data_IF_658280098434
#
_entry.id   IF_658280098434
#
_cell.length_a   1.000
_cell.length_b   1.000
_cell.length_c   1.000
_cell.angle_alpha   90.00
_cell.angle_beta   90.00
_cell.angle_gamma   90.00
#
_symmetry.space_group_name_H-M   'P 1'
#
loop_
_entity.id
_entity.type
_entity.pdbx_description
1 polymer ?
#
# COMPACT_ATOMS: atom_id res chain seq x y z
N UNK A 1 27.30 -33.80 -34.13
CA UNK A 1 27.49 -32.22 -33.66
C UNK A 1 26.44 -31.63 -33.98
N UNK A 2 25.64 -31.49 -32.62
CA UNK A 2 24.23 -30.68 -32.73
C UNK A 2 24.36 -30.02 -31.66
N UNK A 3 24.12 -28.64 -31.71
CA UNK A 3 24.31 -27.46 -30.49
C UNK A 3 23.07 -27.25 -30.40
N UNK A 4 22.95 -26.95 -28.84
CA UNK A 4 21.87 -26.44 -28.23
C UNK A 4 21.01 -25.17 -28.85
N UNK A 5 19.57 -25.07 -29.29
CA UNK A 5 18.95 -24.23 -29.75
C UNK A 5 18.55 -22.97 -28.26
N UNK A 6 19.04 -21.79 -28.52
CA UNK A 6 18.58 -21.13 -27.97
C UNK A 6 17.31 -20.88 -27.76
N UNK A 7 16.70 -21.41 -26.72
CA UNK A 7 15.01 -20.82 -26.22
C UNK A 7 15.25 -19.19 -25.78
N UNK A 8 14.46 -18.17 -26.46
CA UNK A 8 14.00 -17.22 -26.29
C UNK A 8 12.92 -16.74 -25.68
N UNK A 9 12.89 -17.19 -24.41
CA UNK A 9 12.07 -16.67 -23.15
C UNK A 9 11.39 -15.31 -23.37
N UNK A 10 10.13 -15.36 -23.99
CA UNK A 10 9.46 -14.46 -23.96
C UNK A 10 7.98 -14.84 -22.78
N UNK A 11 8.17 -14.25 -22.04
CA UNK A 11 7.09 -13.97 -20.90
C UNK A 11 7.02 -13.34 -19.57
N UNK A 12 6.15 -12.64 -19.61
CA UNK A 12 5.78 -12.08 -18.17
C UNK A 12 6.26 -11.12 -17.41
N UNK A 13 6.29 -9.72 -17.14
CA UNK A 13 6.13 -8.56 -16.40
C UNK A 13 5.46 -9.80 -15.05
N UNK A 14 6.60 -9.92 -14.26
CA UNK A 14 6.24 -9.85 -12.70
C UNK A 14 5.75 -8.48 -11.90
N UNK A 15 4.69 -8.81 -12.33
CA UNK A 15 3.31 -8.14 -11.45
C UNK A 15 3.48 -8.95 -9.71
N UNK A 16 4.48 -8.76 -8.74
CA UNK A 16 4.16 -9.07 -7.42
C UNK A 16 3.94 -10.36 -7.35
N UNK A 17 4.62 -11.39 -7.10
CA UNK A 17 4.83 -12.38 -6.46
C UNK A 17 4.80 -12.55 -5.26
N UNK A 18 4.25 -12.10 -4.31
CA UNK A 18 4.34 -12.37 -2.60
C UNK A 18 4.49 -13.79 -2.07
N UNK A 19 5.86 -13.84 -1.87
CA UNK A 19 5.99 -15.18 -2.69
C UNK A 19 6.09 -15.40 -0.62
N UNK A 20 5.55 -14.83 0.42
CA UNK A 20 5.16 -15.15 1.81
C UNK A 20 3.85 -14.43 2.33
N UNK A 21 3.54 -15.39 2.77
CA UNK A 21 2.32 -14.01 3.61
C UNK A 21 2.48 -13.13 4.46
N UNK A 22 4.02 -13.30 5.05
CA UNK A 22 4.91 -12.55 6.07
C UNK A 22 4.99 -11.18 5.31
N UNK A 23 4.96 -11.12 3.95
CA UNK A 23 5.24 -10.03 3.50
C UNK A 23 3.67 -9.33 2.76
N UNK A 24 2.90 -10.19 2.59
CA UNK A 24 1.54 -9.39 2.42
C UNK A 24 1.17 -8.50 3.92
N UNK A 25 1.21 -9.40 4.99
CA UNK A 25 1.11 -9.27 6.32
C UNK A 25 1.38 -7.68 7.05
N UNK A 26 2.81 -7.98 6.93
CA UNK A 26 3.73 -6.33 6.76
C UNK A 26 3.39 -5.38 5.65
N UNK A 27 3.30 -5.62 4.33
CA UNK A 27 3.24 -5.03 3.40
C UNK A 27 2.03 -4.34 3.12
N UNK A 28 0.96 -4.55 2.97
CA UNK A 28 -0.38 -4.46 2.26
C UNK A 28 -1.30 -4.08 3.74
N UNK A 29 -1.30 -5.21 4.46
CA UNK A 29 -2.31 -5.09 5.41
C UNK A 29 -1.59 -4.61 6.74
N UNK A 30 -0.78 -4.86 6.56
CA UNK A 30 0.17 -3.85 8.28
C UNK A 30 -0.27 -2.04 7.43
N UNK A 31 0.08 -1.96 6.22
CA UNK A 31 0.19 -0.36 5.75
C UNK A 31 -1.84 0.26 6.00
N UNK A 32 -2.44 -0.91 5.48
CA UNK A 32 -4.48 -0.71 5.77
C UNK A 32 -4.18 -0.05 7.24
N UNK A 33 -3.82 -1.50 8.51
CA UNK A 33 -4.01 -0.98 9.37
C UNK A 33 -3.40 -0.22 10.27
N UNK A 34 -2.17 0.15 9.89
CA UNK A 34 -1.61 1.41 10.74
C UNK A 34 -2.18 2.72 9.93
N UNK A 35 -2.53 2.71 8.44
CA UNK A 35 -3.42 4.44 8.09
C UNK A 35 -4.75 4.35 8.79
N UNK A 36 -5.40 3.19 9.49
CA UNK A 36 -6.85 3.07 10.13
C UNK A 36 -6.41 4.01 11.66
N UNK A 37 -5.40 3.48 11.98
CA UNK A 37 -5.17 3.82 13.27
C UNK A 37 -5.08 5.12 13.60
N UNK A 38 -4.25 5.56 12.51
CA UNK A 38 -3.86 7.40 12.04
C UNK A 38 -4.73 8.53 12.11
N UNK A 39 -6.07 7.57 10.75
CA UNK A 39 -6.97 8.05 10.65
C UNK A 39 -8.19 8.16 11.50
N UNK A 40 -8.18 7.63 12.87
CA UNK A 40 -8.80 7.00 13.84
C UNK A 40 -8.41 8.12 14.85
N UNK A 41 -7.16 8.31 15.26
CA UNK A 41 -6.83 9.48 15.71
C UNK A 41 -6.73 10.54 15.37
N UNK A 42 -6.83 10.82 14.08
CA UNK A 42 -7.29 12.35 13.44
C UNK A 42 -9.14 12.44 13.73
N UNK A 43 -9.63 11.64 13.47
CA UNK A 43 -11.15 11.84 13.63
C UNK A 43 -11.79 12.14 15.23
N UNK A 44 -10.51 11.65 15.82
CA UNK A 44 -10.90 11.36 17.36
C UNK A 44 -10.71 12.91 18.22
N UNK A 45 -9.88 13.41 17.29
CA UNK A 45 -8.94 14.85 17.65
C UNK A 45 -10.17 15.67 16.91
N UNK A 46 -11.15 15.35 16.17
CA UNK A 46 -12.01 16.04 15.56
C UNK A 46 -11.52 16.77 14.11
N UNK A 47 -10.64 15.89 13.56
CA UNK A 47 -9.94 16.44 11.94
C UNK A 47 -11.03 16.24 11.03
N UNK A 48 -10.59 16.96 10.07
CA UNK A 48 -11.38 16.55 8.76
C UNK A 48 -10.47 16.15 7.67
N UNK A 49 -11.44 15.80 6.41
CA UNK A 49 -10.95 15.22 5.58
C UNK A 49 -10.06 15.74 5.09
N UNK A 50 -9.74 17.23 5.20
CA UNK A 50 -8.61 18.31 4.09
C UNK A 50 -7.23 17.46 5.67
N UNK A 51 -7.69 17.64 6.82
CA UNK A 51 -6.19 17.34 7.73
C UNK A 51 -5.74 15.72 7.42
N UNK A 52 -6.53 14.59 7.23
CA UNK A 52 -6.95 13.44 6.86
C UNK A 52 -5.59 12.54 5.89
N UNK A 53 -5.43 13.90 4.68
CA UNK A 53 -4.15 13.95 3.48
C UNK A 53 -2.82 14.11 4.33
N UNK A 54 -2.45 14.35 5.14
CA UNK A 54 -1.21 15.22 5.96
C UNK A 54 -1.02 14.09 7.38
N UNK A 55 -1.83 12.99 7.26
CA UNK A 55 -1.71 11.71 7.84
C UNK A 55 -0.07 11.35 7.96
N UNK A 56 0.65 11.11 9.14
CA UNK A 56 1.92 10.31 9.13
C UNK A 56 2.07 9.38 8.03
N UNK A 57 2.72 9.12 7.40
CA UNK A 57 2.51 8.00 6.55
C UNK A 57 3.91 7.39 5.90
N UNK A 58 4.99 7.84 6.98
CA UNK A 58 6.73 7.95 6.63
C UNK A 58 7.45 6.62 6.95
N UNK A 59 6.23 5.76 7.54
CA UNK A 59 7.01 3.96 7.79
C UNK A 59 6.78 3.50 6.36
N UNK A 60 6.22 4.04 5.73
CA UNK A 60 5.70 2.95 4.31
C UNK A 60 5.94 3.62 3.13
N UNK A 61 6.99 4.64 3.28
CA UNK A 61 7.68 5.34 2.15
C UNK A 61 7.98 4.75 0.95
N UNK A 62 8.65 3.36 1.87
CA UNK A 62 9.56 2.68 0.96
C UNK A 62 8.49 1.32 0.10
N UNK A 63 7.55 1.70 -0.13
CA UNK A 63 6.40 1.57 -0.90
C UNK A 63 6.50 1.46 -2.54
N UNK A 64 7.02 0.57 -3.65
CA UNK A 64 6.70 1.06 -4.90
C UNK A 64 5.93 1.67 -5.27
N UNK A 65 4.66 1.84 -4.63
CA UNK A 65 3.51 2.87 -5.11
C UNK A 65 3.16 3.97 -4.05
N UNK A 66 3.64 4.27 -3.19
CA UNK A 66 3.72 4.97 -2.15
C UNK A 66 3.19 6.64 -2.18
N UNK A 67 4.46 7.00 -2.87
CA UNK A 67 3.52 9.00 -3.48
C UNK A 67 2.88 9.13 -4.19
N UNK A 68 2.22 7.96 -5.53
CA UNK A 68 1.27 8.16 -5.71
C UNK A 68 -0.56 7.34 -5.31
N UNK A 69 -0.04 6.89 -3.87
CA UNK A 69 -1.41 6.72 -3.47
C UNK A 69 -1.57 7.07 -1.72
N UNK A 70 -0.78 7.45 -1.14
CA UNK A 70 -0.71 7.68 -0.55
C UNK A 70 -1.75 9.05 0.09
N UNK A 71 -1.74 9.75 -0.19
CA UNK A 71 -2.97 10.74 -0.49
C UNK A 71 -4.20 9.91 -0.45
N UNK A 72 -4.45 9.37 -1.87
CA UNK A 72 -5.76 8.62 -2.21
C UNK A 72 -6.08 7.54 -0.68
N UNK A 73 -5.22 6.85 -0.59
CA UNK A 73 -5.72 5.60 0.35
C UNK A 73 -6.05 6.59 1.99
N UNK A 74 -5.38 7.56 2.23
CA UNK A 74 -5.90 8.44 3.27
C UNK A 74 -7.42 8.85 3.56
N UNK A 75 -7.68 9.41 2.10
CA UNK A 75 -9.24 10.00 1.69
C UNK A 75 -10.14 8.69 1.88
N UNK A 76 -9.64 7.77 1.59
CA UNK A 76 -10.62 6.44 0.57
C UNK A 76 -10.53 6.03 2.23
N UNK A 77 -9.88 6.04 3.56
CA UNK A 77 -9.59 5.76 4.63
C UNK A 77 -10.68 6.34 5.50
N UNK A 78 -9.97 7.57 5.22
CA UNK A 78 -11.01 8.23 6.46
C UNK A 78 -12.48 8.36 5.70
N UNK A 79 -12.94 8.25 4.71
CA UNK A 79 -14.27 8.59 4.06
C UNK A 79 -14.69 7.09 4.64
N UNK A 80 -14.23 6.03 4.54
CA UNK A 80 -14.73 4.56 5.12
C UNK A 80 -14.99 4.80 6.73
N UNK A 81 -14.15 5.34 7.41
CA UNK A 81 -14.47 5.44 8.90
C UNK A 81 -15.29 6.40 9.57
N UNK A 82 -15.50 7.55 9.11
CA UNK A 82 -16.76 8.54 9.09
C UNK A 82 -18.12 8.01 9.39
N UNK A 83 -18.49 6.08 8.90
CA UNK A 83 -19.39 6.35 9.10
C UNK A 83 -19.65 4.76 10.07
N UNK A 84 -18.46 4.42 10.44
CA UNK A 84 -18.19 3.50 11.49
C UNK A 84 -18.87 3.82 12.52
#
# INVERSE_FOLDING_TARGET
MFGPRSARLHRRLMRTHPTNMDVVRAGTHGYVSYLREKIGEHIDEGGDLAGAYYVDQSPYEHLDTFEELATKNAGAVYSEMEWE
#
